data_IF_267016565634
#
_entry.id   IF_267016565634
#
_cell.length_a   1.000
_cell.length_b   1.000
_cell.length_c   1.000
_cell.angle_alpha   90.00
_cell.angle_beta   90.00
_cell.angle_gamma   90.00
#
_symmetry.space_group_name_H-M   'P 1'
#
loop_
_entity.id
_entity.type
_entity.pdbx_description
1 polymer ?
#
# COMPACT_ATOMS: atom_id res chain seq x y z
N UNK A 1 33.55 18.62 -7.93
CA UNK A 1 32.94 19.46 -8.15
C UNK A 1 31.36 18.68 -7.63
N UNK A 2 30.93 19.00 -6.38
CA UNK A 2 29.51 18.38 -6.27
C UNK A 2 28.78 19.06 -7.03
N UNK A 3 27.52 18.39 -7.96
CA UNK A 3 26.44 18.70 -8.54
C UNK A 3 25.29 18.64 -7.51
N UNK A 4 24.23 19.57 -7.49
CA UNK A 4 23.17 19.54 -6.77
C UNK A 4 22.24 18.25 -8.12
N UNK A 5 21.93 17.46 -7.39
CA UNK A 5 21.39 16.50 -8.58
C UNK A 5 19.95 16.91 -8.72
N UNK A 6 19.78 18.24 -9.52
CA UNK A 6 18.01 18.63 -9.52
C UNK A 6 17.90 17.92 -10.95
N UNK A 7 18.67 17.04 -11.52
CA UNK A 7 18.22 16.73 -13.14
C UNK A 7 18.81 15.54 -13.52
N UNK A 8 18.81 14.71 -13.07
CA UNK A 8 18.58 12.65 -13.63
C UNK A 8 17.55 12.22 -13.66
N UNK A 9 17.19 12.63 -14.57
CA UNK A 9 15.95 11.66 -14.98
C UNK A 9 14.82 11.13 -14.20
N UNK A 10 13.93 11.87 -13.87
CA UNK A 10 12.38 11.42 -13.03
C UNK A 10 11.99 10.63 -13.61
N UNK A 11 12.52 9.29 -13.03
CA UNK A 11 11.36 8.01 -13.00
C UNK A 11 10.99 7.41 -12.17
N UNK A 12 11.38 7.96 -11.03
CA UNK A 12 11.50 7.63 -9.44
C UNK A 12 10.21 7.89 -8.57
N UNK A 13 9.14 6.80 -8.63
CA UNK A 13 7.93 6.89 -7.91
C UNK A 13 8.24 5.66 -6.74
N UNK A 14 7.24 5.94 -5.86
CA UNK A 14 7.34 5.23 -4.11
C UNK A 14 7.90 3.85 -5.08
N UNK A 15 8.88 2.87 -4.55
CA UNK A 15 9.80 1.69 -4.55
C UNK A 15 9.22 1.05 -3.08
N UNK A 16 8.95 -0.43 -3.69
CA UNK A 16 8.61 -1.36 -2.11
C UNK A 16 9.69 -2.31 -2.56
N UNK A 17 10.18 -2.30 -2.38
CA UNK A 17 11.64 -3.90 -2.80
C UNK A 17 11.93 -4.47 -2.07
N UNK A 18 11.90 -6.07 -1.92
CA UNK A 18 11.50 -6.98 -0.60
C UNK A 18 12.91 -8.01 -1.51
N UNK A 19 13.71 -8.08 -0.44
CA UNK A 19 14.76 -9.06 -1.23
C UNK A 19 15.01 -10.46 -0.27
N UNK A 20 14.97 -11.61 -1.40
CA UNK A 20 15.06 -13.02 -1.00
C UNK A 20 15.99 -13.98 -1.56
N UNK A 21 17.46 -14.01 -0.73
CA UNK A 21 18.28 -14.98 -1.74
C UNK A 21 19.20 -14.59 -2.90
N UNK A 22 18.04 -14.16 -3.55
CA UNK A 22 18.75 -13.74 -4.88
C UNK A 22 17.93 -12.20 -4.85
N UNK A 23 18.48 -11.07 -5.28
CA UNK A 23 17.98 -9.56 -5.14
C UNK A 23 16.80 -9.41 -6.08
N UNK A 24 15.58 -9.37 -5.42
CA UNK A 24 14.29 -8.91 -5.78
C UNK A 24 14.30 -7.71 -5.19
N UNK A 25 13.19 -6.98 -6.68
CA UNK A 25 13.23 -5.40 -6.54
C UNK A 25 11.66 -5.20 -6.67
N UNK A 26 10.83 -3.99 -5.89
CA UNK A 26 9.63 -3.93 -6.59
C UNK A 26 9.47 -2.38 -6.38
N UNK A 27 8.23 -2.00 -7.11
CA UNK A 27 8.25 -0.47 -7.02
C UNK A 27 6.33 -0.67 -6.84
N UNK A 28 6.14 0.78 -5.89
CA UNK A 28 4.78 1.25 -5.78
C UNK A 28 4.77 2.14 -6.96
N UNK A 29 3.88 2.18 -7.80
CA UNK A 29 3.74 3.34 -8.86
C UNK A 29 2.80 4.16 -8.03
N UNK A 30 2.62 5.41 -8.29
CA UNK A 30 1.67 6.33 -7.04
C UNK A 30 2.22 8.22 -7.45
N UNK A 31 3.43 8.14 -7.86
CA UNK A 31 4.10 9.47 -6.70
C UNK A 31 5.07 9.61 -7.26
N UNK A 32 5.63 10.41 -7.87
CA UNK A 32 6.83 11.29 -8.41
C UNK A 32 8.00 11.62 -6.84
N UNK A 33 9.20 10.83 -7.00
CA UNK A 33 9.74 11.04 -5.96
C UNK A 33 9.95 10.21 -4.77
N UNK A 34 9.78 9.11 -4.88
CA UNK A 34 10.02 8.28 -3.96
C UNK A 34 10.22 7.03 -4.22
N UNK A 35 11.39 6.37 -2.71
CA UNK A 35 11.77 4.70 -2.99
C UNK A 35 12.16 4.06 -1.69
N UNK A 36 11.52 2.70 -1.75
CA UNK A 36 11.53 1.92 -0.68
C UNK A 36 12.11 0.30 -0.92
N UNK A 37 12.84 0.04 0.13
CA UNK A 37 13.29 -1.00 -0.30
C UNK A 37 13.26 -2.36 1.30
N UNK A 38 13.40 -3.67 1.21
CA UNK A 38 14.06 -4.13 2.32
C UNK A 38 15.58 -4.68 2.33
N UNK A 39 16.14 -4.66 3.51
CA UNK A 39 17.65 -5.98 2.80
C UNK A 39 16.89 -7.18 3.97
N UNK A 40 17.36 -8.36 3.06
CA UNK A 40 17.39 -9.51 3.98
C UNK A 40 18.64 -8.96 4.40
N UNK A 41 19.19 -8.70 5.66
CA UNK A 41 20.17 -9.51 6.52
C UNK A 41 19.54 -11.23 6.02
N UNK A 42 20.45 -11.91 5.49
CA UNK A 42 21.05 -13.26 6.03
C UNK A 42 21.36 -12.96 7.31
N UNK A 43 20.25 -12.51 8.09
CA UNK A 43 20.79 -12.66 9.64
C UNK A 43 20.67 -14.22 9.80
N UNK A 44 21.65 -14.91 10.16
CA UNK A 44 21.44 -15.78 10.70
C UNK A 44 20.87 -16.36 12.06
N UNK A 45 19.72 -17.11 12.51
CA UNK A 45 19.49 -17.07 13.92
C UNK A 45 20.40 -17.90 14.40
N UNK A 46 20.66 -18.01 15.46
CA UNK A 46 21.77 -18.39 16.28
C UNK A 46 21.94 -20.28 16.46
N UNK A 47 20.85 -20.78 15.48
CA UNK A 47 21.45 -21.94 14.67
C UNK A 47 21.57 -21.77 13.25
N UNK A 48 21.67 -21.53 12.19
CA UNK A 48 22.17 -21.17 11.25
C UNK A 48 20.89 -20.54 10.37
N UNK A 49 19.83 -20.63 10.46
CA UNK A 49 18.33 -20.57 10.02
C UNK A 49 18.61 -18.79 9.50
N UNK A 50 18.28 -18.70 7.84
CA UNK A 50 17.46 -17.91 7.50
C UNK A 50 16.58 -16.83 8.13
N UNK A 51 16.48 -15.82 8.49
CA UNK A 51 15.93 -14.59 8.90
C UNK A 51 15.55 -13.64 8.02
N UNK A 52 13.79 -13.50 7.75
CA UNK A 52 13.79 -12.28 7.14
C UNK A 52 13.12 -11.38 7.73
N UNK A 53 12.98 -10.27 7.29
CA UNK A 53 12.84 -9.06 8.46
C UNK A 53 12.19 -7.94 6.98
N UNK A 54 11.44 -6.89 6.99
CA UNK A 54 11.44 -6.13 6.37
C UNK A 54 11.24 -4.59 7.43
N UNK A 55 11.99 -3.56 5.96
CA UNK A 55 12.62 -2.62 6.27
C UNK A 55 11.77 -1.39 4.95
N UNK A 56 11.82 -0.10 5.17
CA UNK A 56 11.29 0.83 4.11
C UNK A 56 12.45 2.25 4.38
N UNK A 57 12.33 2.39 2.76
CA UNK A 57 12.85 4.06 2.86
C UNK A 57 12.06 4.95 1.67
N UNK A 58 12.48 5.94 2.51
CA UNK A 58 11.62 7.36 2.09
C UNK A 58 12.81 8.02 1.08
N UNK A 59 14.00 7.77 0.71
CA UNK A 59 14.81 8.77 0.18
C UNK A 59 15.51 7.56 -0.66
N UNK A 60 15.17 6.54 -1.12
CA UNK A 60 15.85 5.85 -2.80
C UNK A 60 16.83 4.95 -1.98
N UNK A 61 16.90 4.23 -1.15
CA UNK A 61 17.69 3.57 -0.55
C UNK A 61 18.76 3.79 0.21
N UNK A 62 19.14 5.31 0.38
CA UNK A 62 20.17 5.95 1.25
C UNK A 62 20.14 5.35 2.88
N UNK A 63 18.42 5.45 3.38
CA UNK A 63 18.08 5.68 5.28
C UNK A 63 17.33 3.97 4.85
N UNK A 64 17.19 3.47 5.75
CA UNK A 64 16.62 2.30 5.47
C UNK A 64 16.10 2.20 6.92
N UNK A 65 14.80 1.85 7.61
CA UNK A 65 14.08 1.87 8.93
C UNK A 65 12.97 0.72 8.78
N UNK A 66 12.78 -0.05 9.73
CA UNK A 66 11.57 -1.02 10.23
C UNK A 66 10.18 -0.30 10.15
N UNK A 67 9.55 -1.24 9.92
CA UNK A 67 8.01 -0.63 9.65
C UNK A 67 7.84 -0.80 11.04
N UNK A 68 7.26 0.47 11.11
CA UNK A 68 6.70 0.51 12.95
C UNK A 68 5.35 -0.17 13.22
N UNK A 69 5.10 -1.31 14.12
CA UNK A 69 4.37 -2.08 14.40
C UNK A 69 3.13 -1.39 14.86
N UNK A 70 1.28 -1.63 14.40
CA UNK A 70 0.30 -0.78 14.80
C UNK A 70 0.69 -1.79 16.63
N UNK A 71 -0.30 -0.69 17.09
CA UNK A 71 -0.30 -1.34 18.69
C UNK A 71 -1.47 -1.89 18.63
N UNK A 72 -2.41 -2.39 17.92
CA UNK A 72 -3.12 -3.25 18.32
C UNK A 72 -3.64 -4.23 17.00
N UNK A 73 -4.02 -5.40 17.12
CA UNK A 73 -4.60 -5.80 16.14
C UNK A 73 -6.02 -5.69 15.70
N UNK A 74 -7.05 -6.32 14.30
CA UNK A 74 -7.97 -5.85 14.30
C UNK A 74 -9.33 -5.83 15.26
N UNK A 75 -9.11 -6.96 15.79
CA UNK A 75 -9.49 -6.85 17.21
C UNK A 75 -9.59 -6.37 19.08
N UNK A 76 -8.53 -5.19 18.33
CA UNK A 76 -8.06 -4.32 19.52
C UNK A 76 -7.36 -4.98 20.67
N UNK A 77 -6.82 -6.28 20.05
CA UNK A 77 -5.73 -6.76 21.36
C UNK A 77 -3.95 -6.85 20.89
N UNK A 78 -3.48 -6.10 21.74
CA UNK A 78 -2.09 -5.93 21.44
C UNK A 78 -1.30 -6.76 21.12
N UNK A 79 -0.03 -6.63 20.30
CA UNK A 79 0.85 -7.78 20.25
C UNK A 79 1.35 -7.96 21.07
N UNK A 80 2.70 -9.32 21.30
CA UNK A 80 3.14 -9.42 22.19
C UNK A 80 4.55 -8.41 22.23
N UNK A 81 4.64 -8.17 21.76
CA UNK A 81 5.66 -6.68 21.78
C UNK A 81 5.16 -5.49 20.73
N UNK A 82 5.72 -4.38 21.44
CA UNK A 82 5.69 -2.79 21.08
C UNK A 82 7.25 -1.84 20.50
N UNK A 83 6.83 -1.98 19.74
CA UNK A 83 8.18 -0.49 19.42
C UNK A 83 6.96 0.83 18.40
N UNK A 84 7.77 2.10 19.06
CA UNK A 84 6.71 3.46 18.22
C UNK A 84 7.91 3.21 16.74
N UNK A 85 9.14 2.87 16.42
CA UNK A 85 9.47 3.13 14.74
C UNK A 85 9.63 1.68 14.12
N UNK A 86 9.81 0.54 14.99
CA UNK A 86 9.94 -0.46 15.13
C UNK A 86 11.68 -0.67 15.10
N UNK A 87 11.45 -2.14 15.30
CA UNK A 87 13.28 -2.37 15.79
C UNK A 87 13.36 -4.00 15.58
N UNK A 88 14.89 -4.33 15.59
CA UNK A 88 14.88 -5.90 15.43
C UNK A 88 13.94 -7.00 16.67
N UNK A 89 13.13 -6.72 17.26
CA UNK A 89 12.42 -7.47 18.39
C UNK A 89 10.77 -7.39 18.13
N UNK A 90 10.20 -6.06 17.22
CA UNK A 90 9.77 -5.64 16.85
C UNK A 90 9.17 -4.71 16.25
N UNK A 91 9.11 -5.60 14.92
CA UNK A 91 7.78 -4.53 13.82
C UNK A 91 7.47 -5.23 12.70
N UNK A 92 6.89 -4.58 11.70
CA UNK A 92 6.04 -4.85 10.82
C UNK A 92 6.60 -5.55 10.04
N UNK A 93 6.54 -7.05 9.72
CA UNK A 93 7.19 -7.83 8.62
C UNK A 93 5.94 -8.01 7.64
N UNK A 94 6.20 -7.95 6.33
CA UNK A 94 5.31 -8.54 5.12
C UNK A 94 5.65 -9.39 4.03
N UNK A 95 4.89 -9.96 3.31
CA UNK A 95 5.16 -10.93 2.29
C UNK A 95 5.35 -10.00 1.52
N UNK A 96 6.24 -10.48 0.48
CA UNK A 96 6.43 -10.05 -0.90
C UNK A 96 5.34 -9.92 -2.25
N UNK A 97 5.60 -9.39 -2.88
CA UNK A 97 4.27 -9.08 -3.79
C UNK A 97 4.87 -10.38 -5.21
N UNK A 98 6.17 -10.66 -4.96
CA UNK A 98 6.64 -11.39 -5.52
C UNK A 98 6.09 -13.16 -5.40
N UNK A 99 5.14 -13.32 -4.17
CA UNK A 99 4.97 -14.52 -3.24
C UNK A 99 3.07 -14.16 -4.15
N UNK A 100 2.96 -13.42 -4.39
CA UNK A 100 1.07 -13.30 -5.15
C UNK A 100 1.70 -13.97 -6.14
N UNK A 101 -0.01 -15.06 -6.56
CA UNK A 101 0.01 -15.49 -8.17
C UNK A 101 0.25 -14.32 -9.56
N UNK A 102 -0.52 -13.35 -9.52
CA UNK A 102 -0.45 -12.32 -10.04
C UNK A 102 0.95 -10.99 -9.50
N UNK A 103 2.12 -10.92 -10.26
CA UNK A 103 3.02 -10.31 -9.58
C UNK A 103 3.34 -8.97 -9.74
N UNK A 104 2.37 -8.50 -10.69
CA UNK A 104 1.64 -6.75 -11.15
C UNK A 104 0.82 -6.24 -10.51
N UNK A 105 0.47 -7.27 -9.32
CA UNK A 105 -0.54 -6.62 -8.18
C UNK A 105 0.59 -6.40 -7.02
N UNK A 106 1.23 -4.53 -6.82
CA UNK A 106 2.14 -4.34 -5.72
C UNK A 106 1.48 -4.00 -4.93
N UNK A 107 2.17 -3.40 -3.81
CA UNK A 107 1.71 -2.93 -2.34
C UNK A 107 0.74 -1.59 -2.58
N UNK A 108 0.67 -0.94 -3.38
CA UNK A 108 0.23 0.53 -4.21
C UNK A 108 -0.16 0.67 -5.58
N UNK A 109 -0.53 1.14 -5.53
CA UNK A 109 -1.27 1.73 -7.38
C UNK A 109 -1.13 2.85 -7.36
N UNK A 110 -0.46 3.35 -8.93
CA UNK A 110 -0.54 4.56 -9.30
C UNK A 110 -1.39 5.61 -9.12
N UNK A 111 -2.46 5.36 -9.22
CA UNK A 111 -3.87 6.45 -8.68
C UNK A 111 -4.23 6.48 -7.54
N UNK A 112 -2.81 5.99 -6.32
CA UNK A 112 -3.48 6.43 -5.53
C UNK A 112 -2.31 6.75 -4.18
N UNK A 113 -2.21 7.92 -4.14
CA UNK A 113 -0.89 8.67 -3.15
C UNK A 113 -1.03 7.86 -2.01
N UNK A 114 0.18 7.37 -1.04
CA UNK A 114 -0.13 7.40 -0.01
C UNK A 114 -0.89 5.77 0.88
N UNK A 115 -1.51 5.25 -0.07
CA UNK A 115 -1.90 3.96 0.77
C UNK A 115 -1.33 2.71 0.05
N UNK A 116 -0.75 2.02 0.81
CA UNK A 116 -0.37 0.88 0.58
C UNK A 116 -0.65 -0.38 1.54
N UNK A 117 -1.21 -1.30 1.07
CA UNK A 117 -1.47 -3.04 1.14
C UNK A 117 -0.26 -4.14 1.26
N UNK A 118 -0.19 -4.70 2.79
CA UNK A 118 0.45 -5.62 2.58
C UNK A 118 -0.14 -6.65 3.64
N UNK A 119 0.15 -8.14 3.32
CA UNK A 119 -0.01 -9.05 4.46
C UNK A 119 1.01 -9.89 4.91
N UNK A 120 1.18 -9.78 6.18
CA UNK A 120 2.02 -10.85 7.12
C UNK A 120 2.20 -10.26 8.45
N UNK A 121 3.25 -10.42 9.38
CA UNK A 121 2.69 -10.42 10.66
C UNK A 121 3.81 -9.52 11.97
N UNK A 122 3.31 -9.42 12.78
CA UNK A 122 4.52 -8.29 13.72
C UNK A 122 5.10 -9.07 15.10
N UNK A 123 6.48 -9.15 14.73
CA UNK A 123 7.39 -9.70 15.83
C UNK A 123 8.87 -9.13 15.30
N UNK A 124 9.91 -10.19 15.77
CA UNK A 124 11.28 -9.74 15.06
C UNK A 124 11.40 -10.65 13.88
N UNK A 125 10.63 -11.35 13.37
CA UNK A 125 10.75 -11.34 11.86
C UNK A 125 10.05 -11.58 10.91
N UNK A 126 9.88 -11.93 9.83
CA UNK A 126 9.04 -12.74 9.30
C UNK A 126 8.37 -13.97 9.68
N UNK A 127 7.13 -14.14 9.57
CA UNK A 127 6.73 -15.74 9.75
C UNK A 127 5.88 -16.25 8.70
N UNK A 128 4.99 -17.60 8.86
CA UNK A 128 4.63 -18.31 7.18
C UNK A 128 3.62 -17.56 7.19
N UNK A 129 3.09 -17.46 5.54
CA UNK A 129 1.69 -16.57 5.13
C UNK A 129 0.58 -17.47 5.35
N UNK A 130 0.66 -18.43 6.17
CA UNK A 130 -0.77 -18.81 6.74
C UNK A 130 -1.39 -18.32 8.44
N UNK A 131 -0.12 -17.60 8.66
CA UNK A 131 -0.24 -16.70 10.10
C UNK A 131 -0.14 -15.34 10.07
N UNK A 132 -0.65 -15.09 8.30
CA UNK A 132 -0.08 -13.50 8.41
C UNK A 132 -1.55 -12.81 8.17
N UNK A 133 -1.62 -11.31 8.89
CA UNK A 133 -2.87 -10.70 8.57
C UNK A 133 -2.83 -9.22 7.68
N UNK A 134 -3.58 -9.05 7.28
CA UNK A 134 -3.25 -8.14 6.35
C UNK A 134 -3.57 -6.41 6.88
N UNK A 135 -2.73 -5.53 6.30
CA UNK A 135 -2.06 -4.50 7.10
C UNK A 135 -2.02 -3.38 6.08
N UNK A 136 -2.85 -2.14 7.00
CA UNK A 136 -2.36 -1.06 5.41
C UNK A 136 -2.16 -0.07 5.90
N UNK A 137 -1.70 1.28 5.28
CA UNK A 137 -1.07 2.59 6.01
C UNK A 137 -1.76 3.43 4.81
N UNK A 138 -2.55 4.85 4.95
CA UNK A 138 -2.60 5.92 4.53
C UNK A 138 -1.37 6.81 4.37
N UNK A 139 0.05 6.72 4.82
CA UNK A 139 0.39 7.91 4.70
C UNK A 139 2.62 7.53 4.34
N UNK A 140 2.00 6.55 3.65
CA UNK A 140 2.86 5.84 2.45
C UNK A 140 3.97 5.11 3.68
N UNK A 141 3.72 4.47 4.40
CA UNK A 141 4.48 3.63 5.46
C UNK A 141 4.65 4.07 6.64
N UNK A 142 4.62 5.23 6.84
CA UNK A 142 4.85 5.93 8.52
C UNK A 142 4.42 5.19 9.19
N UNK A 143 3.20 5.03 9.28
CA UNK A 143 1.92 4.33 9.92
C UNK A 143 1.28 3.11 9.52
N UNK A 144 0.97 2.09 10.14
CA UNK A 144 0.60 0.96 9.66
C UNK A 144 -0.93 0.46 11.01
N UNK A 145 -1.97 0.09 10.11
CA UNK A 145 -2.93 -0.68 10.84
C UNK A 145 -3.19 -1.75 10.29
N UNK A 146 -3.59 -2.63 11.31
CA UNK A 146 -3.96 -4.32 10.93
C UNK A 146 -5.78 -4.13 10.59
N UNK A 147 -5.96 -4.42 9.40
CA UNK A 147 -7.27 -4.12 8.82
C UNK A 147 -8.06 -5.76 8.53
N UNK A 148 -7.54 -6.96 8.64
CA UNK A 148 -8.36 -7.95 8.70
C UNK A 148 -7.36 -9.00 8.92
N UNK A 149 -7.72 -9.83 9.56
CA UNK A 149 -7.31 -11.43 10.09
C UNK A 149 -7.01 -12.45 8.74
N UNK A 150 -6.04 -12.65 8.69
CA UNK A 150 -5.38 -13.72 7.41
C UNK A 150 -5.11 -12.89 6.43
N UNK A 151 -4.62 -13.55 5.39
CA UNK A 151 -4.07 -13.22 3.99
C UNK A 151 -5.19 -12.51 2.57
N UNK A 152 -5.14 -11.20 2.70
CA UNK A 152 -6.42 -10.64 1.50
C UNK A 152 -5.90 -10.18 0.56
N UNK A 153 -6.54 -10.18 -0.48
CA UNK A 153 -6.36 -9.68 -2.27
C UNK A 153 -7.59 -8.16 -2.08
N UNK A 154 -6.37 -7.19 -2.47
CA UNK A 154 -7.39 -5.55 -2.32
C UNK A 154 -7.36 -5.14 -3.81
N UNK A 155 -8.13 -4.24 -3.92
CA UNK A 155 -8.42 -3.50 -5.37
C UNK A 155 -8.75 -2.31 -5.11
N UNK A 156 -8.23 -1.19 -5.40
CA UNK A 156 -8.21 0.34 -5.85
C UNK A 156 -9.29 0.20 -6.82
N UNK A 157 -10.40 1.14 -6.49
CA UNK A 157 -11.51 1.83 -7.41
C UNK A 157 -11.59 3.36 -7.12
N UNK A 158 -12.32 4.25 -7.79
CA UNK A 158 -12.28 5.87 -7.76
C UNK A 158 -11.27 6.45 -7.04
N UNK A 159 -9.92 5.97 -7.33
CA UNK A 159 -8.47 6.23 -7.15
C UNK A 159 -8.31 6.43 -6.01
N UNK A 160 -8.79 5.05 -5.29
CA UNK A 160 -8.61 4.83 -3.56
C UNK A 160 -9.52 5.15 -2.80
N UNK A 161 -10.61 5.96 -3.30
CA UNK A 161 -11.35 6.16 -2.31
C UNK A 161 -12.48 5.30 -2.42
N UNK A 162 -12.55 3.97 -2.89
CA UNK A 162 -13.28 2.33 -2.54
C UNK A 162 -12.02 1.57 -2.58
N UNK A 163 -11.88 0.84 -1.95
CA UNK A 163 -11.09 0.26 -2.02
C UNK A 163 -11.65 -1.57 -1.38
N UNK A 164 -11.29 -2.61 -2.18
CA UNK A 164 -12.28 -3.79 -1.99
C UNK A 164 -11.31 -4.87 -1.61
N UNK A 165 -11.51 -5.22 -0.55
CA UNK A 165 -10.84 -6.62 0.13
C UNK A 165 -11.73 -8.05 -0.29
N UNK A 166 -11.01 -8.70 -1.17
CA UNK A 166 -11.31 -10.37 -0.78
C UNK A 166 -10.47 -11.57 -0.31
N UNK A 167 -10.83 -12.59 0.25
CA UNK A 167 -10.08 -13.38 0.54
C UNK A 167 -9.03 -14.07 -0.20
N UNK A 168 -7.56 -14.37 0.26
CA UNK A 168 -6.57 -14.76 -0.99
C UNK A 168 -7.25 -16.09 -0.85
N UNK A 169 -7.11 -16.68 -2.57
CA UNK A 169 -7.32 -18.46 -2.65
C UNK A 169 -5.92 -18.52 -3.34
N UNK A 170 -5.27 -20.05 -3.41
CA UNK A 170 -4.06 -20.21 -4.21
C UNK A 170 -4.57 -21.38 -4.29
N UNK A 171 -3.64 -22.52 -5.25
CA UNK A 171 -4.04 -23.73 -5.69
C UNK A 171 -4.36 -24.42 -4.58
N UNK A 172 -3.15 -23.96 -2.99
CA UNK A 172 -2.77 -25.06 -1.83
C UNK A 172 -3.92 -24.58 -1.43
N UNK A 173 -4.64 -23.63 -0.73
CA UNK A 173 -5.25 -22.59 0.04
C UNK A 173 -6.84 -22.26 -1.05
N UNK A 174 -7.52 -23.07 -0.85
CA UNK A 174 -9.11 -23.05 -1.70
C UNK A 174 -10.26 -22.43 -0.65
N UNK A 175 -9.41 -20.79 -0.29
CA UNK A 175 -10.60 -20.23 0.76
C UNK A 175 -11.82 -19.64 -0.55
N UNK A 176 -12.98 -20.46 0.78
CA UNK A 176 -14.06 -20.03 -0.02
C UNK A 176 -15.32 -18.83 0.84
N UNK A 177 -15.79 -18.12 -0.08
CA UNK A 177 -16.53 -17.20 0.35
C UNK A 177 -17.90 -17.39 -0.51
N UNK A 178 -18.87 -16.05 0.22
CA UNK A 178 -19.56 -15.42 -0.58
C UNK A 178 -19.83 -14.05 -0.57
N UNK A 179 -19.22 -13.35 0.52
CA UNK A 179 -18.79 -11.84 0.72
C UNK A 179 -17.68 -11.21 0.83
N UNK A 180 -17.76 -9.70 0.14
CA UNK A 180 -16.73 -9.22 -0.12
C UNK A 180 -16.11 -7.83 1.29
N UNK A 181 -15.39 -8.07 1.58
CA UNK A 181 -15.10 -6.17 2.40
C UNK A 181 -14.87 -4.88 1.64
N UNK A 182 -15.79 -3.89 2.33
CA UNK A 182 -15.20 -2.92 1.20
C UNK A 182 -14.64 -1.34 2.31
N UNK A 183 -14.11 -0.80 2.09
CA UNK A 183 -14.11 0.51 2.60
C UNK A 183 -14.64 1.80 1.96
N UNK A 184 -14.97 2.58 2.74
CA UNK A 184 -15.08 4.27 1.51
C UNK A 184 -14.41 5.47 1.93
N UNK A 185 -13.67 5.15 3.22
CA UNK A 185 -13.18 6.45 4.12
C UNK A 185 -11.27 5.55 4.58
N UNK A 186 -10.51 5.12 3.71
CA UNK A 186 -9.59 4.82 3.86
C UNK A 186 -9.12 4.26 4.87
N UNK A 187 -10.26 3.11 5.07
CA UNK A 187 -10.27 2.19 6.04
C UNK A 187 -10.10 2.86 7.55
N UNK A 188 -10.82 3.12 7.51
CA UNK A 188 -11.55 3.72 9.30
C UNK A 188 -12.47 2.86 9.60
N UNK A 189 -13.55 2.58 8.50
CA UNK A 189 -14.55 1.45 8.44
C UNK A 189 -14.43 0.41 7.72
N UNK A 190 -14.75 -0.51 8.31
CA UNK A 190 -15.07 -1.66 6.97
C UNK A 190 -16.64 -1.98 7.22
N UNK A 191 -16.73 -2.84 5.36
CA UNK A 191 -18.30 -2.89 5.45
C UNK A 191 -17.96 -4.78 4.91
N UNK A 192 -18.60 -5.58 5.07
CA UNK A 192 -18.87 -7.09 4.54
C UNK A 192 -20.25 -6.85 4.02
N UNK A 193 -19.74 -6.73 2.69
CA UNK A 193 -21.43 -7.22 1.67
C UNK A 193 -21.13 -8.81 0.49
N UNK A 194 -22.57 -9.23 0.97
CA UNK A 194 -22.69 -10.58 0.52
C UNK A 194 -23.07 -10.41 -1.66
N UNK A 195 -22.41 -11.18 -2.32
CA UNK A 195 -22.44 -10.73 -3.96
C UNK A 195 -23.00 -12.15 -3.69
N UNK A 196 -23.30 -13.65 -3.40
CA UNK A 196 -23.10 -14.69 -3.82
C UNK A 196 -24.65 -14.94 -2.67
N UNK A 197 -25.06 -16.01 -3.14
CA UNK A 197 -25.97 -16.88 -2.58
C UNK A 197 -25.10 -18.34 -1.55
N UNK A 198 -24.40 -18.74 -2.76
CA UNK A 198 -23.65 -19.90 -2.55
C UNK A 198 -21.81 -19.68 -1.77
N UNK A 199 -21.48 -20.62 -1.68
CA UNK A 199 -20.01 -20.05 -1.50
C UNK A 199 -18.91 -20.59 -2.61
N UNK A 200 -18.36 -19.68 -3.03
CA UNK A 200 -17.71 -19.86 -4.07
C UNK A 200 -16.02 -19.24 -4.20
N UNK A 201 -15.21 -19.85 -4.63
CA UNK A 201 -14.03 -19.46 -4.69
C UNK A 201 -13.34 -18.05 -5.71
N UNK A 202 -12.60 -17.09 -5.01
CA UNK A 202 -12.52 -15.65 -5.79
C UNK A 202 -11.02 -16.30 -6.03
N UNK A 203 -11.17 -16.22 -7.37
CA UNK A 203 -9.45 -16.68 -8.44
C UNK A 203 -9.48 -15.12 -8.18
N UNK A 204 -9.49 -14.59 -9.07
CA UNK A 204 -9.28 -13.00 -9.27
C UNK A 204 -10.39 -11.46 -8.97
N UNK A 205 -9.45 -10.58 -8.30
CA UNK A 205 -10.36 -9.05 -8.57
C UNK A 205 -9.94 -8.01 -9.39
N UNK A 206 -10.59 -7.74 -10.63
CA UNK A 206 -10.01 -6.74 -11.25
C UNK A 206 -10.67 -5.50 -11.54
N UNK A 207 -10.31 -4.23 -12.10
CA UNK A 207 -10.53 -3.23 -12.42
C UNK A 207 -9.70 -2.49 -13.54
N UNK A 208 -10.80 -1.19 -13.86
CA UNK A 208 -10.07 -0.56 -14.94
C UNK A 208 -8.81 -0.23 -14.49
N UNK A 209 -7.50 -0.08 -15.35
CA UNK A 209 -6.19 -0.08 -14.98
C UNK A 209 -6.02 1.38 -14.89
N UNK A 210 -6.71 2.65 -15.09
CA UNK A 210 -6.49 3.71 -14.47
C UNK A 210 -7.33 4.17 -12.83
N UNK A 211 -7.88 2.84 -12.40
CA UNK A 211 -8.28 2.85 -11.28
C UNK A 211 -9.32 3.86 -11.13
N UNK A 212 -9.91 4.27 -11.62
CA UNK A 212 -11.14 5.37 -11.80
C UNK A 212 -12.40 4.85 -12.22
N UNK A 213 -12.98 3.46 -11.87
CA UNK A 213 -13.56 2.81 -11.62
C UNK A 213 -14.38 2.52 -10.48
N UNK A 214 -15.57 2.89 -10.37
CA UNK A 214 -16.57 2.07 -9.41
C UNK A 214 -17.01 1.01 -9.87
N UNK A 215 -16.73 0.31 -10.67
CA UNK A 215 -17.14 -0.91 -11.07
C UNK A 215 -15.85 -2.20 -10.83
N UNK A 216 -15.74 -3.71 -10.34
CA UNK A 216 -15.00 -4.25 -10.05
C UNK A 216 -15.72 -5.13 -10.43
N UNK A 217 -14.26 -6.45 -11.41
CA UNK A 217 -15.04 -7.55 -11.74
C UNK A 217 -14.32 -8.74 -10.84
N UNK A 218 -15.21 -9.56 -10.28
CA UNK A 218 -14.96 -10.61 -9.65
C UNK A 218 -14.96 -11.92 -10.44
N UNK A 219 -13.38 -12.60 -11.09
CA UNK A 219 -13.72 -14.06 -11.43
C UNK A 219 -13.52 -15.57 -10.15
N UNK A 220 -14.75 -15.81 -10.42
CA UNK A 220 -15.10 -16.67 -9.33
C UNK A 220 -15.05 -18.45 -9.87
N UNK A 221 -14.86 -18.93 -9.24
CA UNK A 221 -15.09 -20.72 -9.38
C UNK A 221 -16.06 -21.06 -8.41
N UNK A 222 -17.13 -21.83 -8.73
CA UNK A 222 -18.26 -22.44 -8.36
C UNK A 222 -17.64 -23.42 -7.56
N UNK A 223 -18.49 -24.27 -6.38
CA UNK A 223 -18.01 -25.66 -6.03
C UNK A 223 -18.08 -27.25 -6.85
N UNK A 224 -19.06 -26.25 -8.14
CA UNK A 224 -19.31 -27.53 -9.47
C UNK A 224 -17.71 -27.47 -10.25
N UNK A 225 -16.99 -26.67 -9.92
CA UNK A 225 -15.74 -26.46 -11.01
C UNK A 225 -16.35 -25.29 -11.89
N UNK A 226 -17.53 -24.60 -12.16
CA UNK A 226 -17.65 -23.52 -13.34
C UNK A 226 -16.75 -22.60 -12.87
N UNK A 227 -16.04 -22.09 -13.90
CA UNK A 227 -15.87 -20.56 -13.59
C UNK A 227 -16.84 -19.57 -14.15
N UNK A 228 -17.39 -18.28 -13.64
CA UNK A 228 -17.98 -17.30 -13.98
C UNK A 228 -17.69 -15.42 -13.10
N UNK A 229 -18.46 -14.91 -13.55
CA UNK A 229 -17.84 -13.02 -12.96
C UNK A 229 -18.86 -12.36 -12.41
N UNK A 230 -18.27 -11.81 -11.49
CA UNK A 230 -19.60 -10.82 -10.84
C UNK A 230 -19.07 -9.67 -10.83
N UNK A 231 -20.05 -8.59 -11.58
CA UNK A 231 -19.85 -7.18 -11.31
C UNK A 231 -20.05 -6.36 -9.94
N UNK A 232 -19.24 -6.00 -9.11
CA UNK A 232 -19.85 -5.28 -7.95
C UNK A 232 -19.81 -3.72 -8.68
N UNK A 233 -20.73 -3.30 -8.46
CA UNK A 233 -21.16 -1.94 -9.16
C UNK A 233 -21.52 -1.04 -7.73
N UNK A 234 -20.57 -0.09 -7.37
CA UNK A 234 -20.43 0.80 -6.27
C UNK A 234 -20.80 2.32 -6.60
N UNK A 235 -21.54 2.17 -8.19
CA UNK A 235 -21.63 4.07 -8.58
C UNK A 235 -23.13 3.95 -7.43
N UNK A 236 -24.07 3.63 -6.95
CA UNK A 236 -25.46 3.65 -6.15
C UNK A 236 -24.74 4.24 -4.45
N UNK A 237 -23.33 4.35 -4.16
CA UNK A 237 -23.23 4.91 -3.33
C UNK A 237 -23.08 6.29 -2.90
N UNK A 238 -23.26 6.94 -4.14
CA UNK A 238 -22.94 7.83 -4.32
C UNK A 238 -23.40 8.88 -5.85
N UNK A 239 -24.29 9.75 -5.86
CA UNK A 239 -24.38 10.81 -7.31
C UNK A 239 -23.97 12.02 -7.62
N UNK A 240 -23.32 12.17 -6.57
CA UNK A 240 -22.54 13.44 -6.71
C UNK A 240 -21.09 13.49 -6.59
N UNK A 241 -20.54 14.29 -7.90
CA UNK A 241 -19.42 14.48 -8.15
C UNK A 241 -18.61 15.27 -7.08
N UNK A 242 -17.18 14.86 -6.73
CA UNK A 242 -16.39 15.74 -5.76
C UNK A 242 -15.81 17.12 -6.35
N UNK A 243 -16.18 17.96 -5.96
CA UNK A 243 -15.73 19.44 -6.02
C UNK A 243 -14.57 19.94 -5.70
N UNK A 244 -13.69 20.76 -6.07
CA UNK A 244 -12.33 21.04 -6.00
C UNK A 244 -12.76 22.70 -5.86
N UNK A 245 -13.16 23.93 -5.41
CA UNK A 245 -13.39 25.08 -5.65
C UNK A 245 -12.35 25.84 -5.63
N UNK A 246 -11.97 27.22 -6.30
CA UNK A 246 -10.70 27.82 -5.57
C UNK A 246 -11.14 28.81 -4.34
N UNK A 247 -12.05 28.68 -3.82
CA UNK A 247 -12.53 29.29 -3.04
C UNK A 247 -13.66 28.61 -2.18
N UNK A 248 -14.06 28.34 -0.62
CA UNK A 248 -15.11 27.83 -0.04
C UNK A 248 -14.53 26.05 0.14
N UNK A 249 -15.41 25.40 0.46
CA UNK A 249 -15.55 24.02 1.23
C UNK A 249 -15.40 23.43 -0.25
N UNK A 250 -13.73 22.55 0.03
CA UNK A 250 -13.70 21.54 -0.82
C UNK A 250 -13.30 20.24 -0.48
N UNK A 251 -14.16 19.36 -1.22
CA UNK A 251 -14.49 17.65 -1.02
C UNK A 251 -12.60 17.37 -1.14
N UNK A 252 -11.71 17.91 -1.02
CA UNK A 252 -10.46 17.41 -0.96
C UNK A 252 -9.59 17.79 -0.12
N UNK A 253 -7.78 17.40 0.03
CA UNK A 253 -7.20 18.12 0.95
C UNK A 253 -6.03 17.79 0.11
N UNK A 254 -5.04 18.34 0.78
CA UNK A 254 -3.67 18.52 -0.20
C UNK A 254 -2.53 17.65 1.13
N UNK A 255 -2.36 16.41 0.28
CA UNK A 255 -1.48 15.67 1.39
C UNK A 255 0.45 15.59 0.76
N UNK A 256 1.58 16.18 1.78
CA UNK A 256 2.84 15.86 1.13
C UNK A 256 3.35 14.60 1.94
N UNK A 257 4.54 13.80 1.28
CA UNK A 257 4.86 12.79 1.17
C UNK A 257 5.72 13.29 2.12
N UNK A 258 6.12 12.64 3.98
CA UNK A 258 7.29 13.05 4.83
C UNK A 258 8.29 12.19 4.77
N UNK A 259 9.37 12.65 5.31
CA UNK A 259 10.52 11.11 6.06
C UNK A 259 10.30 11.00 6.93
N UNK A 260 10.26 10.15 7.93
CA UNK A 260 9.78 9.93 9.46
C UNK A 260 11.30 10.42 10.16
N UNK A 261 12.39 10.25 9.99
CA UNK A 261 14.07 11.14 10.16
C UNK A 261 14.13 12.67 9.92
N UNK A 262 13.05 12.69 9.14
CA UNK A 262 13.29 14.41 8.73
C UNK A 262 12.19 15.49 9.47
N UNK A 263 12.49 16.74 9.63
CA UNK A 263 11.54 17.60 10.19
C UNK A 263 10.70 18.53 9.13
N UNK A 264 11.09 18.10 7.86
CA UNK A 264 10.58 19.05 6.67
C UNK A 264 9.83 18.01 5.59
N UNK A 265 9.41 18.65 4.75
CA UNK A 265 8.53 17.92 3.72
C UNK A 265 9.21 17.30 2.30
N UNK A 266 10.76 18.27 2.77
CA UNK A 266 11.49 18.35 1.38
C UNK A 266 11.78 16.23 1.37
N UNK A 267 11.79 16.22 -0.21
CA UNK A 267 11.61 14.61 -0.50
C UNK A 267 12.63 15.36 -1.98
N UNK A 268 13.84 14.76 -2.13
CA UNK A 268 14.37 14.43 -3.43
C UNK A 268 14.37 15.97 -3.87
N UNK A 269 14.77 17.03 -2.80
CA UNK A 269 14.87 18.25 -3.73
C UNK A 269 13.66 19.03 -4.11
N UNK A 270 12.29 18.67 -3.56
CA UNK A 270 11.15 19.32 -4.20
C UNK A 270 10.15 18.85 -2.81
N UNK A 271 9.04 19.70 -2.76
CA UNK A 271 8.05 19.75 -2.00
C UNK A 271 6.93 19.03 -2.98
N UNK A 272 6.45 17.28 -3.00
CA UNK A 272 5.48 17.56 -4.08
C UNK A 272 4.10 17.34 -3.17
N UNK A 273 2.85 18.20 -3.54
CA UNK A 273 1.84 17.88 -2.69
C UNK A 273 0.45 17.34 -3.71
N UNK A 274 -0.25 15.93 -3.15
CA UNK A 274 -1.25 15.37 -4.00
C UNK A 274 -2.44 15.71 -3.52
N UNK A 275 -3.45 15.49 -4.41
CA UNK A 275 -4.95 16.21 -4.18
C UNK A 275 -5.45 14.81 -3.64
N UNK A 276 -5.80 14.63 -2.72
CA UNK A 276 -6.77 13.55 -2.07
C UNK A 276 -7.99 13.44 -1.57
N UNK A 277 -9.36 12.95 -1.07
CA UNK A 277 -10.69 13.17 -1.18
C UNK A 277 -10.50 12.56 0.43
N UNK A 278 -11.22 13.90 1.02
CA UNK A 278 -11.54 13.97 2.48
C UNK A 278 -12.09 12.66 2.49
N UNK A 279 -11.83 11.80 3.64
CA UNK A 279 -12.56 10.41 4.08
C UNK A 279 -14.22 10.81 4.73
N UNK A 280 -14.81 11.87 4.74
CA UNK A 280 -15.55 12.30 5.87
C UNK A 280 -16.39 12.70 4.28
N UNK A 281 -16.16 12.82 3.34
CA UNK A 281 -17.16 13.31 1.96
C UNK A 281 -17.64 11.99 1.37
N UNK A 282 -19.32 12.19 0.99
CA UNK A 282 -19.91 11.48 0.51
C UNK A 282 -20.14 12.08 -1.33
N UNK A 283 -18.65 11.40 -1.91
CA UNK A 283 -19.25 12.29 -3.70
C UNK A 283 -18.12 11.10 -4.34
N UNK A 284 -18.04 11.16 -5.80
CA UNK A 284 -17.35 10.36 -6.50
C UNK A 284 -15.87 11.02 -7.41
N UNK A 285 -15.40 10.41 -7.81
CA UNK A 285 -13.91 11.31 -8.47
C UNK A 285 -14.23 11.04 -9.98
N UNK A 286 -15.11 12.12 -10.12
CA UNK A 286 -15.64 12.26 -11.99
C UNK A 286 -13.90 12.15 -12.92
N UNK A 287 -13.37 12.67 -12.69
CA UNK A 287 -12.15 13.14 -13.78
C UNK A 287 -10.85 12.20 -13.28
N UNK A 288 -10.07 11.84 -13.91
CA UNK A 288 -8.83 11.21 -13.75
C UNK A 288 -8.55 12.33 -13.06
N UNK A 289 -8.20 12.83 -11.50
CA UNK A 289 -7.23 13.29 -10.91
C UNK A 289 -6.28 13.03 -11.64
N UNK A 290 -5.10 14.37 -11.82
CA UNK A 290 -3.95 14.54 -11.54
C UNK A 290 -3.44 14.21 -10.18
N UNK A 291 -2.91 13.49 -9.43
CA UNK A 291 -2.73 13.11 -8.17
C UNK A 291 -1.87 14.52 -7.60
N UNK A 292 -1.00 14.68 -8.79
CA UNK A 292 0.08 15.50 -8.39
C UNK A 292 -0.36 17.13 -8.23
N UNK A 293 -0.71 17.88 -7.78
CA UNK A 293 -1.16 18.85 -7.63
C UNK A 293 -0.22 20.43 -8.10
N UNK A 294 1.08 20.03 -7.36
CA UNK A 294 1.67 21.19 -6.63
C UNK A 294 3.23 20.54 -6.31
N UNK A 295 4.05 21.18 -7.10
CA UNK A 295 5.62 20.87 -6.48
C UNK A 295 6.18 21.93 -6.84
N UNK A 296 7.02 22.09 -4.99
CA UNK A 296 8.57 23.73 -5.46
C UNK A 296 9.81 22.62 -5.12
N UNK A 297 10.23 23.09 -5.23
CA UNK A 297 12.02 23.34 -5.28
C UNK A 297 12.53 23.62 -3.95
N UNK A 298 12.98 22.58 -2.97
CA UNK A 298 13.85 23.25 -1.52
C UNK A 298 15.12 23.40 -2.39
N UNK A 299 15.61 24.23 -1.06
CA UNK A 299 17.06 24.60 -1.23
C UNK A 299 18.01 23.50 -0.91
N UNK A 300 18.79 22.75 -1.57
CA UNK A 300 19.86 21.83 -1.34
C UNK A 300 20.44 21.80 -0.17
N UNK A 301 20.30 20.66 0.56
CA UNK A 301 21.02 19.94 1.68
C UNK A 301 22.25 18.99 1.22
N UNK A 302 22.92 18.61 2.17
CA UNK A 302 24.18 17.72 2.00
C UNK A 302 23.67 16.58 1.80
N UNK A 303 22.46 16.36 2.25
CA UNK A 303 21.80 14.79 1.37
C UNK A 303 21.74 14.77 0.42
N UNK A 304 21.27 16.05 -0.93
CA UNK A 304 21.27 16.05 -1.88
C UNK A 304 22.44 15.91 -2.81
N UNK A 305 23.37 15.56 -2.28
CA UNK A 305 24.80 15.42 -2.64
C UNK A 305 25.97 14.06 -2.90
N UNK A 306 25.42 13.47 -3.77
CA UNK A 306 26.82 12.37 -4.71
C UNK A 306 28.05 12.77 -4.47
N UNK A 307 28.51 11.34 -3.83
CA UNK A 307 30.47 11.26 -4.11
C UNK A 307 30.21 11.15 -5.90
N UNK A 308 30.83 12.41 -6.62
CA UNK A 308 31.39 11.80 -7.64
C UNK A 308 32.46 11.43 -7.88
N UNK A 309 32.55 9.69 -8.31
CA UNK A 309 34.27 9.29 -8.66
C UNK A 309 34.38 9.41 -10.00
N UNK A 310 36.00 10.21 -10.14
CA UNK A 310 36.12 10.49 -11.39
C UNK A 310 36.93 9.53 -12.12
#
# INVERSE_FOLDING_TARGET
>A
MARCSSNHFLRNGIVLTFFSGLARRASSSGSDGMSSTNHTFDAADKKGNKILRTEISHNDGSQWAYLPPPKVDVNGKAYGCSSTYGDEKCALHLHHYTERLDKKKTFSAASVAGLMFGYGNIGSSLGPIEEADTFMTTDAGITWKSVKKGAWTWQYGDQGSIVVLVPRSTEDEKAKTKSISYTTNEGKDWKDFEFSQEEVTILDITSIRTGSSRNFLLWCRSSDGKTFSVNLDFTGLTDRPCVNPESGDSDYYLWSPTHPLQDNECLFGHVSKYLRKKTDRNCYNDHRIEHLYAISNCTCTRADYEWYVA
#
